data_IF_101257811552
#
_entry.id   IF_101257811552
#
_cell.length_a   1.000
_cell.length_b   1.000
_cell.length_c   1.000
_cell.angle_alpha   90.00
_cell.angle_beta   90.00
_cell.angle_gamma   90.00
#
_symmetry.space_group_name_H-M   'P 1'
#
loop_
_entity.id
_entity.type
_entity.pdbx_description
1 polymer ?
#
# COMPACT_ATOMS: atom_id res chain seq x y z
N UNK A 1 -18.65 17.95 2.20
CA UNK A 1 -17.80 17.38 2.18
C UNK A 1 -16.74 18.35 2.72
N UNK A 2 -16.43 19.44 3.74
CA UNK A 2 -14.86 20.18 3.98
C UNK A 2 -14.08 19.28 3.66
N UNK A 3 -13.20 19.37 2.53
CA UNK A 3 -11.39 18.78 2.58
C UNK A 3 -10.72 19.61 3.67
N UNK A 4 -9.77 18.96 4.75
CA UNK A 4 -9.09 19.40 5.12
C UNK A 4 -7.51 19.68 4.57
N UNK A 5 -7.58 21.23 4.41
CA UNK A 5 -6.67 21.59 3.77
C UNK A 5 -5.63 22.17 5.02
N UNK A 6 -4.15 21.44 4.97
CA UNK A 6 -3.42 22.20 5.73
C UNK A 6 -2.50 23.20 4.87
N UNK A 7 -2.44 24.60 6.04
CA UNK A 7 -1.23 25.78 5.25
C UNK A 7 0.13 25.04 5.61
N UNK A 8 0.94 25.42 4.39
CA UNK A 8 2.41 25.09 4.98
C UNK A 8 2.86 26.21 4.95
N UNK A 9 3.60 26.76 6.23
CA UNK A 9 4.43 27.84 6.47
C UNK A 9 5.71 27.80 5.67
N UNK A 10 5.52 28.01 4.47
CA UNK A 10 7.51 27.82 4.17
C UNK A 10 7.14 28.72 3.01
N UNK A 11 8.13 30.19 2.83
CA UNK A 11 8.56 30.73 2.06
C UNK A 11 9.18 30.33 0.60
N UNK A 12 9.76 29.47 0.96
CA UNK A 12 10.41 28.70 0.33
C UNK A 12 9.91 28.00 -1.12
N UNK A 13 8.51 26.93 -0.50
CA UNK A 13 7.82 26.32 -0.88
C UNK A 13 7.26 27.37 -1.94
N UNK A 14 6.00 28.53 -1.45
CA UNK A 14 5.32 29.21 -1.80
C UNK A 14 6.09 29.94 -3.30
N UNK A 15 7.85 30.14 -3.21
CA UNK A 15 8.31 30.92 -3.87
C UNK A 15 8.36 29.61 -5.11
N UNK A 16 9.24 28.66 -5.15
CA UNK A 16 8.86 27.44 -5.79
C UNK A 16 7.52 27.17 -6.84
N UNK A 17 6.26 27.19 -5.85
CA UNK A 17 5.10 27.57 -6.75
C UNK A 17 4.67 28.53 -7.23
N UNK A 18 5.01 29.75 -6.82
CA UNK A 18 4.98 31.17 -7.51
C UNK A 18 6.16 30.74 -8.86
N UNK A 19 7.07 30.86 -9.26
CA UNK A 19 8.21 30.59 -10.08
C UNK A 19 7.61 29.47 -11.05
N UNK A 20 6.84 28.28 -10.68
CA UNK A 20 6.28 27.81 -11.93
C UNK A 20 5.29 27.99 -12.24
N UNK A 21 4.35 29.03 -11.75
CA UNK A 21 3.00 29.57 -11.56
C UNK A 21 3.72 30.36 -13.33
N UNK A 22 4.66 31.51 -12.82
CA UNK A 22 5.19 31.91 -13.55
C UNK A 22 5.54 30.87 -15.13
N UNK A 23 6.33 30.16 -14.97
CA UNK A 23 6.96 29.28 -15.94
C UNK A 23 6.10 28.88 -16.82
N UNK A 24 5.04 28.56 -16.20
CA UNK A 24 3.51 28.12 -17.19
C UNK A 24 2.51 29.07 -18.13
N UNK A 25 2.41 30.28 -16.81
CA UNK A 25 1.86 31.60 -17.32
C UNK A 25 3.01 31.88 -18.97
N UNK A 26 3.94 31.99 -18.72
CA UNK A 26 5.48 32.18 -20.38
C UNK A 26 4.62 31.53 -21.05
N UNK A 27 4.64 29.49 -20.69
CA UNK A 27 4.47 29.25 -21.94
C UNK A 27 3.22 28.94 -22.87
N UNK A 28 2.14 29.70 -22.10
CA UNK A 28 0.71 29.50 -22.76
C UNK A 28 0.69 31.03 -23.50
N UNK A 29 0.81 31.63 -23.26
CA UNK A 29 0.74 33.23 -23.50
C UNK A 29 2.11 33.07 -25.19
N UNK A 30 2.99 32.31 -24.86
CA UNK A 30 3.48 32.33 -26.43
C UNK A 30 3.04 30.93 -26.75
N UNK A 31 2.27 30.24 -26.67
CA UNK A 31 1.04 29.34 -27.80
C UNK A 31 0.36 29.87 -28.13
N UNK A 32 -0.53 30.77 -27.29
CA UNK A 32 -1.04 31.47 -27.95
C UNK A 32 -0.92 32.69 -29.22
N UNK A 33 0.32 33.10 -28.78
CA UNK A 33 1.13 33.75 -30.40
C UNK A 33 1.58 33.29 -31.15
N UNK A 34 1.94 31.98 -31.23
CA UNK A 34 2.72 31.16 -32.30
C UNK A 34 1.20 30.33 -32.87
N UNK A 35 -0.07 30.80 -32.38
CA UNK A 35 -0.99 29.59 -32.69
C UNK A 35 -1.99 30.19 -34.02
N UNK A 36 -1.75 31.48 -34.13
CA UNK A 36 -2.21 31.87 -35.48
C UNK A 36 -1.52 31.15 -36.66
N UNK A 37 -0.57 31.08 -36.59
CA UNK A 37 0.47 30.60 -37.79
C UNK A 37 0.22 28.64 -37.85
N UNK A 38 -0.23 28.24 -38.21
CA UNK A 38 -0.01 26.70 -38.94
C UNK A 38 -0.60 25.95 -38.03
N UNK A 39 -1.86 24.96 -38.72
CA UNK A 39 -2.58 24.16 -38.36
C UNK A 39 -1.70 23.03 -39.09
N UNK A 40 -0.64 22.43 -38.12
CA UNK A 40 -0.02 21.25 -38.79
C UNK A 40 -0.45 20.02 -37.81
N UNK A 41 -0.36 19.29 -38.33
CA UNK A 41 -1.17 17.82 -37.30
C UNK A 41 0.40 17.36 -36.98
N UNK A 42 0.65 17.29 -35.71
CA UNK A 42 1.20 17.14 -34.91
C UNK A 42 0.72 16.28 -33.97
N UNK A 43 1.03 14.59 -33.91
CA UNK A 43 0.51 13.42 -32.95
C UNK A 43 1.67 13.38 -31.69
N UNK A 44 1.75 15.06 -30.94
CA UNK A 44 2.53 15.03 -29.42
C UNK A 44 1.40 14.97 -28.53
N UNK A 45 1.79 14.01 -27.53
CA UNK A 45 1.39 14.12 -26.37
C UNK A 45 1.87 14.93 -25.64
N UNK A 46 2.15 15.98 -25.87
CA UNK A 46 2.54 17.06 -24.83
C UNK A 46 1.25 18.05 -24.31
N UNK A 47 1.14 17.15 -23.47
CA UNK A 47 0.70 18.58 -22.15
C UNK A 47 -0.09 19.53 -21.88
N UNK A 48 -1.84 18.89 -22.65
CA UNK A 48 -3.05 19.46 -22.48
C UNK A 48 -3.55 19.52 -21.02
N UNK A 49 -2.69 19.19 -19.98
CA UNK A 49 -2.80 19.46 -18.54
C UNK A 49 -1.86 21.11 -17.95
N UNK A 50 -1.22 21.71 -18.67
CA UNK A 50 -0.25 22.97 -18.06
C UNK A 50 -1.33 23.85 -18.95
N UNK A 51 -1.90 24.35 -20.02
CA UNK A 51 -2.47 24.93 -20.42
C UNK A 51 -3.81 25.04 -19.54
N UNK A 52 -4.72 23.77 -18.99
CA UNK A 52 -5.42 24.24 -17.78
C UNK A 52 -5.64 24.70 -16.65
N UNK A 53 -4.10 24.53 -16.35
CA UNK A 53 -4.42 25.31 -15.25
C UNK A 53 -3.88 27.07 -14.88
N UNK A 54 -3.19 27.47 -16.30
CA UNK A 54 -3.61 29.19 -16.79
C UNK A 54 -4.57 29.55 -17.21
N UNK A 55 -5.37 28.70 -18.17
CA UNK A 55 -6.75 29.30 -18.03
C UNK A 55 -7.60 29.42 -16.99
N UNK A 56 -7.41 28.86 -15.89
CA UNK A 56 -8.15 29.20 -14.72
C UNK A 56 -7.78 30.27 -13.67
N UNK A 57 -6.33 30.99 -14.38
CA UNK A 57 -6.46 32.04 -13.80
C UNK A 57 -6.84 33.32 -14.33
N UNK A 58 -7.20 34.60 -13.76
CA UNK A 58 -7.49 35.77 -13.70
C UNK A 58 -6.89 36.07 -14.97
N UNK A 59 -7.11 37.10 -15.97
CA UNK A 59 -6.51 37.80 -17.20
C UNK A 59 -5.32 38.48 -16.79
N UNK A 60 -5.69 39.18 -15.81
CA UNK A 60 -4.57 40.17 -15.27
C UNK A 60 -3.65 39.06 -14.46
N UNK A 61 -4.19 38.31 -13.30
CA UNK A 61 -3.21 37.66 -12.89
C UNK A 61 -2.05 36.75 -14.63
N UNK A 62 -2.62 36.56 -15.48
CA UNK A 62 -2.28 35.42 -16.64
C UNK A 62 -0.95 36.95 -17.17
N UNK A 63 -1.67 38.11 -17.91
CA UNK A 63 -0.63 38.64 -18.16
C UNK A 63 0.06 39.00 -17.14
N UNK A 64 0.19 39.72 -16.38
CA UNK A 64 1.42 39.64 -15.01
C UNK A 64 2.57 38.64 -15.53
N UNK A 65 2.18 37.28 -14.78
CA UNK A 65 3.00 36.26 -14.93
C UNK A 65 3.34 35.85 -16.24
N UNK A 66 2.59 35.92 -17.18
CA UNK A 66 3.42 35.64 -18.92
C UNK A 66 4.26 36.95 -18.95
N UNK A 67 4.64 38.07 -18.13
CA UNK A 67 5.63 39.16 -19.05
C UNK A 67 7.03 38.77 -18.55
N UNK A 68 7.64 38.96 -19.36
CA UNK A 68 9.24 38.51 -18.84
C UNK A 68 9.71 39.19 -18.04
N UNK A 69 9.42 40.14 -17.19
CA UNK A 69 9.55 40.77 -15.69
C UNK A 69 9.68 40.40 -14.30
N UNK A 70 8.14 39.39 -14.70
CA UNK A 70 7.43 38.51 -13.86
C UNK A 70 8.31 38.50 -12.60
N UNK A 71 9.39 37.60 -12.56
CA UNK A 71 10.02 36.89 -12.22
C UNK A 71 11.09 37.60 -11.17
N UNK A 72 10.96 39.37 -11.49
CA UNK A 72 11.60 40.20 -10.04
C UNK A 72 10.67 40.98 -9.30
N UNK A 73 9.24 40.38 -9.44
CA UNK A 73 7.64 40.47 -8.82
C UNK A 73 7.76 39.22 -7.86
N UNK A 74 8.57 38.51 -7.85
CA UNK A 74 8.21 37.19 -7.13
C UNK A 74 8.52 37.50 -5.52
N UNK A 75 9.23 38.43 -5.08
CA UNK A 75 9.70 38.72 -4.03
C UNK A 75 8.28 39.48 -3.08
N UNK A 76 8.08 40.30 -3.81
CA UNK A 76 6.93 41.40 -3.50
C UNK A 76 5.31 40.74 -3.46
N UNK A 77 5.31 39.59 -4.56
CA UNK A 77 4.05 38.77 -4.08
C UNK A 77 4.15 37.62 -3.21
N UNK A 78 4.92 37.60 -2.55
CA UNK A 78 5.44 36.71 -1.46
C UNK A 78 5.37 37.63 -0.56
N UNK A 79 6.09 38.43 -0.20
CA UNK A 79 5.83 39.36 0.53
C UNK A 79 4.52 40.36 1.25
N UNK A 80 3.84 39.78 -0.06
CA UNK A 80 2.50 40.44 0.23
C UNK A 80 0.98 39.81 0.57
N UNK A 81 1.86 38.45 0.54
CA UNK A 81 1.46 36.83 1.29
C UNK A 81 -0.13 36.68 0.08
N UNK A 82 0.60 36.95 -0.89
CA UNK A 82 -0.34 36.64 -2.03
C UNK A 82 -0.64 35.39 -2.63
N UNK A 83 0.58 34.48 -2.22
CA UNK A 83 0.24 32.83 -2.39
C UNK A 83 0.44 31.96 -0.93
N UNK A 84 -0.53 31.22 -1.38
CA UNK A 84 -0.20 30.45 -0.19
C UNK A 84 -0.42 28.71 -0.84
N UNK A 85 0.32 27.55 -0.14
CA UNK A 85 0.74 26.36 -0.54
C UNK A 85 -0.59 25.81 0.53
N UNK A 86 -0.99 25.07 0.13
CA UNK A 86 -2.09 24.06 0.77
C UNK A 86 -1.71 22.35 0.37
N UNK A 87 -1.48 21.76 1.48
CA UNK A 87 -1.83 19.80 1.03
C UNK A 87 -2.86 19.32 1.58
N UNK A 88 -3.82 18.70 0.78
CA UNK A 88 -4.98 17.61 1.17
C UNK A 88 -4.54 16.70 2.18
N UNK A 89 -4.86 17.41 3.67
CA UNK A 89 -4.56 16.36 4.59
C UNK A 89 -5.36 14.59 4.70
N UNK A 90 -6.59 15.01 4.26
CA UNK A 90 -7.28 13.73 3.34
C UNK A 90 -6.90 12.36 2.91
N UNK A 91 -6.35 12.84 1.78
CA UNK A 91 -5.54 12.34 0.77
C UNK A 91 -4.06 12.43 1.05
N UNK A 92 -3.50 12.85 2.11
CA UNK A 92 -2.33 12.75 2.39
C UNK A 92 -2.41 11.50 3.54
N UNK A 93 -3.43 11.32 4.39
CA UNK A 93 -3.93 10.49 5.60
C UNK A 93 -3.88 9.43 5.21
N UNK A 94 -5.07 9.00 4.03
CA UNK A 94 -5.04 8.06 3.24
C UNK A 94 -3.72 7.28 2.98
N UNK A 95 -2.74 7.95 2.32
CA UNK A 95 -1.84 7.49 1.76
C UNK A 95 -0.77 7.10 2.96
N UNK A 96 -0.55 7.62 3.56
CA UNK A 96 0.19 7.39 4.54
C UNK A 96 -0.48 5.89 5.49
N UNK A 97 -1.68 6.23 5.88
CA UNK A 97 -2.51 4.49 6.53
C UNK A 97 -1.94 3.45 5.31
N UNK A 98 -2.04 3.98 3.82
CA UNK A 98 -2.01 2.65 3.27
C UNK A 98 -0.63 2.35 2.89
N UNK A 99 0.72 2.93 3.04
CA UNK A 99 1.93 2.72 3.56
C UNK A 99 2.57 2.25 4.88
N UNK A 100 1.62 2.42 5.53
CA UNK A 100 1.74 2.14 7.12
C UNK A 100 1.52 0.50 7.32
N UNK A 101 -0.02 0.36 6.64
CA UNK A 101 -0.31 -1.34 6.34
C UNK A 101 0.56 -1.90 5.80
N UNK A 102 1.43 -1.37 4.76
CA UNK A 102 2.16 -2.00 3.79
C UNK A 102 3.64 -3.12 4.45
N UNK A 103 4.12 -1.92 5.71
CA UNK A 103 5.35 -1.72 6.50
C UNK A 103 5.05 -2.92 7.25
N UNK A 104 3.87 -2.76 7.67
CA UNK A 104 3.18 -3.91 9.00
C UNK A 104 2.97 -5.44 8.74
N UNK A 105 2.84 -5.08 7.16
CA UNK A 105 2.49 -6.27 6.59
C UNK A 105 4.39 -7.12 6.15
N UNK A 106 5.02 -6.35 5.72
CA UNK A 106 6.40 -6.56 5.14
C UNK A 106 6.93 -6.86 6.85
N UNK A 107 7.02 -6.16 7.81
CA UNK A 107 7.24 -6.74 9.10
C UNK A 107 7.20 -8.06 9.40
N UNK A 108 5.62 -8.05 9.55
CA UNK A 108 5.06 -9.77 9.45
C UNK A 108 5.37 -10.59 8.62
N UNK A 109 5.74 -10.44 7.75
CA UNK A 109 6.22 -11.57 6.55
C UNK A 109 7.64 -11.47 7.26
N UNK A 110 8.94 -10.74 7.24
CA UNK A 110 10.30 -11.06 7.70
C UNK A 110 10.15 -11.35 8.93
N UNK A 111 9.46 -11.23 9.90
CA UNK A 111 9.07 -12.14 11.43
C UNK A 111 8.43 -13.60 10.88
N UNK A 112 7.81 -13.89 9.97
CA UNK A 112 7.52 -15.53 9.58
C UNK A 112 8.59 -15.97 9.29
N UNK A 113 9.17 -15.61 8.16
CA UNK A 113 10.00 -15.88 7.90
C UNK A 113 11.23 -16.15 8.42
N UNK A 114 11.61 -15.52 9.51
CA UNK A 114 12.76 -15.51 11.08
C UNK A 114 12.55 -16.68 11.49
N UNK A 115 11.03 -16.59 11.77
CA UNK A 115 10.47 -17.99 12.86
C UNK A 115 10.19 -19.14 11.89
N UNK A 116 10.76 -19.21 10.69
CA UNK A 116 10.77 -20.22 10.04
C UNK A 116 9.42 -21.11 9.76
N UNK A 117 8.22 -19.86 8.72
CA UNK A 117 7.43 -20.26 8.70
C UNK A 117 7.36 -20.89 7.31
N UNK A 118 6.50 -21.97 7.31
CA UNK A 118 6.24 -22.70 5.75
C UNK A 118 5.43 -22.10 4.83
N UNK A 119 6.09 -22.47 3.19
CA UNK A 119 5.80 -21.90 1.95
C UNK A 119 4.22 -22.14 2.18
N UNK A 120 3.46 -22.68 3.01
CA UNK A 120 2.08 -22.76 2.76
C UNK A 120 1.43 -22.26 3.66
N UNK A 121 2.14 -22.07 4.96
CA UNK A 121 1.53 -20.73 5.98
C UNK A 121 1.83 -19.24 5.71
N UNK A 122 3.10 -19.06 4.94
CA UNK A 122 3.35 -17.84 3.94
C UNK A 122 2.15 -17.53 2.52
N UNK A 123 1.99 -18.43 2.00
CA UNK A 123 1.47 -18.04 1.13
C UNK A 123 -0.48 -18.11 1.31
N UNK A 124 -1.18 -18.56 2.61
CA UNK A 124 -2.14 -18.40 3.04
C UNK A 124 -2.42 -16.92 3.68
N UNK A 125 -1.10 -16.38 4.39
CA UNK A 125 -1.25 -15.10 5.29
C UNK A 125 -1.02 -13.75 4.26
N UNK A 126 0.41 -14.31 2.91
CA UNK A 126 0.87 -13.06 2.46
C UNK A 126 0.50 -13.23 0.80
N UNK A 127 -0.09 -13.15 0.61
CA UNK A 127 -1.10 -13.34 -1.13
C UNK A 127 -0.24 -12.72 -1.70
N UNK A 128 1.19 -11.55 -1.88
CA UNK A 128 2.09 -11.00 -2.50
C UNK A 128 3.20 -11.88 -1.93
N UNK A 129 3.55 -12.54 -1.38
CA UNK A 129 4.92 -12.35 -0.96
C UNK A 129 5.03 -14.12 -2.27
N UNK A 130 5.92 -14.03 -3.30
CA UNK A 130 6.64 -14.86 -3.84
C UNK A 130 7.69 -15.10 -3.30
N UNK A 131 7.63 -16.57 -4.42
CA UNK A 131 8.92 -17.45 -3.87
C UNK A 131 10.41 -16.88 -3.86
N UNK A 132 10.50 -16.41 -4.75
CA UNK A 132 11.70 -14.97 -5.06
C UNK A 132 12.08 -14.39 -3.95
N UNK A 133 10.94 -13.36 -3.65
CA UNK A 133 10.88 -12.81 -1.98
C UNK A 133 11.14 -13.80 -1.12
N UNK A 134 10.81 -14.55 -0.97
CA UNK A 134 10.48 -15.56 0.54
C UNK A 134 12.27 -15.69 0.52
N UNK A 135 12.68 -16.48 -0.82
CA UNK A 135 14.18 -16.77 -0.81
C UNK A 135 15.28 -15.86 -0.16
N UNK A 136 15.04 -14.57 -1.00
CA UNK A 136 15.85 -13.65 -1.12
C UNK A 136 15.60 -13.04 0.55
N UNK A 137 14.91 -12.82 1.15
CA UNK A 137 14.51 -12.69 2.82
C UNK A 137 15.28 -13.26 3.54
N UNK A 138 14.79 -14.79 3.38
CA UNK A 138 15.97 -16.19 3.99
C UNK A 138 17.44 -15.35 4.10
N UNK A 139 17.68 -15.16 2.95
CA UNK A 139 19.59 -15.05 2.40
C UNK A 139 19.59 -13.62 3.11
N UNK A 140 18.73 -12.54 3.24
CA UNK A 140 18.87 -11.05 3.91
C UNK A 140 18.91 -11.87 5.42
N UNK A 141 18.47 -11.88 6.26
CA UNK A 141 17.94 -12.92 7.59
C UNK A 141 18.84 -14.04 7.80
N UNK A 142 19.73 -14.70 7.14
CA UNK A 142 20.74 -15.64 7.16
C UNK A 142 20.28 -16.96 8.20
N UNK A 143 18.61 -17.24 7.58
CA UNK A 143 17.23 -17.79 8.28
C UNK A 143 17.33 -19.00 7.17
N UNK A 144 17.76 -20.25 7.31
CA UNK A 144 17.54 -21.54 6.86
C UNK A 144 15.70 -22.07 6.64
N UNK A 145 15.88 -22.54 5.43
CA UNK A 145 14.25 -23.17 5.06
C UNK A 145 14.19 -23.80 6.35
N UNK A 146 12.67 -23.67 6.13
CA UNK A 146 11.80 -24.22 7.41
C UNK A 146 12.11 -25.86 7.18
N UNK A 147 12.46 -26.42 8.26
CA UNK A 147 12.49 -28.01 8.45
C UNK A 147 11.13 -28.53 8.41
N UNK A 148 11.01 -29.87 8.14
CA UNK A 148 9.84 -30.57 8.47
C UNK A 148 8.85 -30.12 9.25
N UNK A 149 7.64 -30.06 9.72
CA UNK A 149 7.18 -29.72 10.55
C UNK A 149 7.20 -31.06 11.88
N UNK A 150 7.21 -30.69 13.10
CA UNK A 150 7.41 -32.44 13.86
C UNK A 150 6.62 -31.98 14.51
N UNK A 151 5.80 -33.89 14.69
CA UNK A 151 4.66 -34.08 15.33
C UNK A 151 4.76 -33.74 16.64
N UNK A 152 3.99 -33.08 17.51
CA UNK A 152 4.09 -33.05 18.81
C UNK A 152 2.89 -34.14 19.69
N UNK A 153 3.54 -34.27 20.89
CA UNK A 153 2.71 -35.38 21.82
C UNK A 153 1.40 -34.83 21.77
N UNK A 154 0.62 -35.99 22.46
CA UNK A 154 -0.96 -35.31 22.62
C UNK A 154 -0.91 -34.53 23.76
N UNK A 155 -0.04 -34.52 25.05
CA UNK A 155 -0.20 -33.40 25.87
C UNK A 155 0.82 -32.52 25.51
N UNK A 156 1.21 -31.99 24.63
CA UNK A 156 1.71 -30.98 23.53
C UNK A 156 0.80 -30.36 22.84
N UNK A 157 -0.02 -31.34 22.27
CA UNK A 157 -1.28 -30.66 21.43
C UNK A 157 -2.19 -29.57 22.70
N UNK A 158 -2.17 -30.77 23.44
CA UNK A 158 -3.71 -29.67 24.97
C UNK A 158 -2.98 -28.57 25.00
N UNK A 159 -1.40 -28.76 25.68
CA UNK A 159 -1.19 -27.32 25.91
C UNK A 159 -1.20 -26.39 25.09
N UNK A 160 -0.87 -27.08 23.58
CA UNK A 160 -1.14 -25.99 22.10
C UNK A 160 -1.90 -24.80 22.22
N UNK A 161 -3.47 -25.84 21.97
CA UNK A 161 -4.36 -25.38 22.33
C UNK A 161 -5.18 -24.67 22.96
N UNK A 162 -4.43 -24.87 24.39
CA UNK A 162 -5.14 -23.71 25.69
C UNK A 162 -4.13 -22.74 25.50
N UNK A 163 -3.10 -23.00 24.63
CA UNK A 163 -2.41 -21.35 24.51
C UNK A 163 -2.52 -20.76 23.52
N UNK A 164 -3.48 -21.49 22.79
CA UNK A 164 -3.79 -20.60 20.96
C UNK A 164 -5.33 -20.09 21.83
N UNK A 165 -6.31 -20.85 22.20
CA UNK A 165 -7.57 -20.26 23.24
C UNK A 165 -7.41 -18.98 23.95
N UNK A 166 -5.93 -19.02 24.96
CA UNK A 166 -6.32 -17.99 25.67
C UNK A 166 -5.39 -16.85 24.59
N UNK A 167 -5.04 -16.64 23.44
CA UNK A 167 -4.84 -15.81 22.67
C UNK A 167 -6.14 -15.26 21.47
N UNK A 168 -7.09 -15.66 21.88
CA UNK A 168 -8.04 -15.43 21.19
C UNK A 168 -9.03 -13.99 20.70
N UNK A 169 -8.00 -12.90 21.94
CA UNK A 169 -8.78 -11.50 21.43
C UNK A 169 -7.84 -11.13 20.19
N UNK A 170 -6.51 -11.91 19.74
CA UNK A 170 -6.15 -11.07 18.57
C UNK A 170 -6.60 -11.57 17.55
N UNK A 171 -7.12 -10.45 17.04
CA UNK A 171 -8.02 -10.22 15.82
C UNK A 171 -7.02 -10.99 14.57
N UNK A 172 -5.89 -10.20 14.07
CA UNK A 172 -4.87 -10.79 13.25
C UNK A 172 -4.16 -12.39 13.41
N UNK A 173 -4.32 -12.89 13.20
CA UNK A 173 -4.30 -14.55 13.10
C UNK A 173 -2.45 -14.45 12.71
N UNK A 174 -1.94 -13.51 11.66
CA UNK A 174 -0.68 -13.63 11.81
C UNK A 174 -0.49 -13.32 13.29
N UNK A 175 -0.11 -12.27 14.14
CA UNK A 175 0.45 -11.30 15.13
C UNK A 175 -0.28 -12.68 15.89
N UNK A 176 -1.21 -13.05 16.28
CA UNK A 176 -2.19 -14.65 16.91
C UNK A 176 -0.34 -15.47 17.06
N UNK A 177 -0.38 -16.09 15.44
CA UNK A 177 1.06 -16.98 15.63
C UNK A 177 1.70 -16.97 15.94
N UNK A 178 2.92 -15.45 16.01
CA UNK A 178 3.85 -15.02 16.46
C UNK A 178 3.47 -14.85 17.79
N UNK A 179 2.66 -14.32 18.46
CA UNK A 179 2.57 -14.51 20.02
C UNK A 179 2.51 -16.02 20.91
N UNK A 180 1.99 -16.71 20.15
CA UNK A 180 1.86 -18.01 20.43
C UNK A 180 3.38 -19.20 20.05
N UNK A 181 4.38 -18.23 18.95
CA UNK A 181 5.41 -18.90 19.29
C UNK A 181 6.24 -18.11 19.91
N UNK A 182 6.09 -17.15 20.47
CA UNK A 182 6.33 -16.27 21.86
C UNK A 182 6.27 -17.12 23.20
N UNK A 183 4.97 -17.50 23.47
CA UNK A 183 4.78 -18.20 24.29
C UNK A 183 5.65 -19.82 24.61
N UNK A 184 5.88 -20.10 23.02
CA UNK A 184 6.49 -21.19 23.36
C UNK A 184 7.67 -21.57 23.14
N UNK A 185 8.33 -19.97 23.47
CA UNK A 185 9.49 -19.77 23.76
C UNK A 185 10.74 -20.03 22.38
N UNK A 186 9.74 -19.93 20.80
CA UNK A 186 10.55 -20.65 20.20
C UNK A 186 10.44 -21.68 19.64
N UNK A 187 10.68 -22.70 20.73
CA UNK A 187 10.68 -24.34 20.96
C UNK A 187 10.05 -24.83 19.41
N UNK A 188 9.08 -24.66 18.82
CA UNK A 188 8.42 -24.95 17.97
C UNK A 188 8.41 -23.89 16.76
N UNK A 189 9.03 -24.00 15.33
CA UNK A 189 8.90 -23.19 14.35
C UNK A 189 7.32 -22.59 13.75
N UNK A 190 7.27 -21.92 12.96
CA UNK A 190 5.83 -21.24 12.54
C UNK A 190 5.20 -22.30 12.08
N UNK A 191 6.40 -23.26 11.31
CA UNK A 191 5.82 -24.33 10.40
C UNK A 191 5.20 -25.56 11.20
N UNK A 192 5.95 -25.61 12.46
CA UNK A 192 5.33 -26.85 13.29
C UNK A 192 3.86 -26.37 14.08
N UNK A 193 3.70 -25.45 14.55
CA UNK A 193 2.63 -24.61 15.08
C UNK A 193 1.42 -24.56 14.14
N UNK A 194 1.57 -24.10 12.56
CA UNK A 194 0.41 -24.12 11.47
C UNK A 194 0.22 -25.53 11.42
N UNK A 195 0.93 -26.42 11.04
CA UNK A 195 0.71 -28.04 11.01
C UNK A 195 -0.12 -28.71 12.04
N UNK A 196 0.41 -28.08 13.33
CA UNK A 196 -0.29 -28.96 14.39
C UNK A 196 -2.14 -28.57 14.83
N UNK A 197 -2.25 -26.78 14.44
CA UNK A 197 -3.81 -25.93 14.32
C UNK A 197 -4.44 -26.31 13.12
N UNK A 198 -3.64 -26.08 11.62
CA UNK A 198 -4.48 -26.51 10.51
C UNK A 198 -4.96 -28.02 10.28
N UNK A 199 -4.45 -29.13 11.23
CA UNK A 199 -4.71 -30.22 10.77
C UNK A 199 -6.46 -30.31 11.53
N UNK A 200 -7.04 -29.83 12.84
CA UNK A 200 -7.62 -30.02 13.78
C UNK A 200 -8.77 -29.03 13.08
N UNK A 201 -8.60 -28.36 11.74
CA UNK A 201 -9.48 -27.42 11.11
C UNK A 201 -10.21 -28.06 9.77
N UNK A 202 -9.43 -28.98 9.80
CA UNK A 202 -10.13 -29.64 8.75
C UNK A 202 -11.00 -31.14 8.68
N UNK A 203 -11.08 -31.44 9.88
CA UNK A 203 -11.58 -32.71 10.60
C UNK A 203 -13.03 -32.42 11.10
N UNK A 204 -13.75 -31.05 10.91
CA UNK A 204 -14.73 -30.16 11.20
C UNK A 204 -15.73 -30.03 10.36
N UNK A 205 -15.53 -30.63 9.43
CA UNK A 205 -16.96 -30.55 8.23
C UNK A 205 -17.25 -32.24 8.05
N UNK A 206 -18.63 -31.88 8.99
CA UNK A 206 -19.34 -33.28 8.44
C UNK A 206 -19.38 -33.05 7.04
N UNK A 207 -18.94 -34.55 6.42
CA UNK A 207 -19.63 -34.99 5.19
C UNK A 207 -21.45 -35.37 5.41
N UNK A 208 -21.88 -34.58 5.36
CA UNK A 208 -23.96 -34.39 5.30
C UNK A 208 -23.69 -34.29 3.72
N UNK A 209 -23.71 -35.36 3.06
CA UNK A 209 -24.58 -35.76 2.01
C UNK A 209 -24.81 -37.37 1.48
N UNK A 210 -25.19 -37.85 2.80
CA UNK A 210 -26.42 -39.28 1.83
C UNK A 210 -27.25 -38.45 1.13
N UNK A 211 -27.00 -39.11 -0.36
CA UNK A 211 -28.26 -38.93 -1.23
C UNK A 211 -28.02 -40.21 -1.87
N UNK A 212 -28.46 -41.28 -1.74
CA UNK A 212 -28.93 -42.09 -2.78
C UNK A 212 -29.99 -41.68 -3.78
N UNK A 213 -29.20 -42.08 -4.74
CA UNK A 213 -30.43 -41.92 -5.87
C UNK A 213 -30.20 -43.29 -6.84
N UNK A 214 -31.61 -43.70 -6.32
CA UNK A 214 -32.38 -45.18 -7.10
C UNK A 214 -31.90 -45.35 -8.55
N UNK A 215 -31.59 -46.52 -8.61
CA UNK A 215 -31.91 -47.31 -10.38
C UNK A 215 -33.22 -47.77 -10.46
N UNK A 216 -33.13 -46.88 -11.80
CA UNK A 216 -34.49 -47.05 -12.64
C UNK A 216 -33.93 -46.80 -13.88
N UNK A 217 -33.40 -47.97 -14.87
CA UNK A 217 -33.24 -48.32 -16.43
C UNK A 217 -34.77 -49.17 -16.84
N UNK A 218 -35.69 -48.41 -17.25
CA UNK A 218 -36.46 -48.82 -18.37
C UNK A 218 -36.04 -49.24 -19.20
N UNK A 219 -36.43 -50.50 -20.06
CA UNK A 219 -36.02 -50.81 -21.27
C UNK A 219 -36.75 -50.35 -22.25
N UNK A 220 -36.02 -50.47 -23.28
CA UNK A 220 -36.50 -50.21 -24.93
C UNK A 220 -35.28 -50.33 -25.66
#
# INVERSE_FOLDING_TARGET
>A
MDTAFLRLESEALERIALLELIACACVTDRYIATGIQDAEVSCETASRQRTSLTDRLPDGIRRVLGDARSSALARDLLGAGALRVFVDADALQRRCELIERQWRDQDLLRAFVERQASIPMIRRFFRTATRATITQLRAELNVLAPTKPRALSRSGMDQLFDAWARLKDIGDLRERYLALHEQCDGRWSLATLFAALDADAGDRHPSSSHQESDHVRHAT
#
